data_IF_207617054116
#
_entry.id   IF_207617054116
#
_cell.length_a   1.000
_cell.length_b   1.000
_cell.length_c   1.000
_cell.angle_alpha   90.00
_cell.angle_beta   90.00
_cell.angle_gamma   90.00
#
_symmetry.space_group_name_H-M   'P 1'
#
loop_
_entity.id
_entity.type
_entity.pdbx_description
1 polymer ?
#
# COMPACT_ATOMS: atom_id res chain seq x y z
N UNK A 1 8.46 -19.60 26.06
CA UNK A 1 8.08 -19.02 24.95
C UNK A 1 7.46 -19.20 24.53
N UNK A 2 6.22 -18.22 23.45
CA UNK A 2 5.61 -18.39 22.25
C UNK A 2 6.59 -19.33 21.36
N UNK A 3 6.24 -20.01 20.43
CA UNK A 3 6.42 -20.97 19.72
C UNK A 3 7.57 -19.68 18.64
N UNK A 4 8.54 -20.11 18.02
CA UNK A 4 9.04 -18.94 16.76
C UNK A 4 8.05 -19.34 15.68
N UNK A 5 7.79 -17.71 15.38
CA UNK A 5 6.93 -17.56 14.28
C UNK A 5 7.33 -18.14 13.02
N UNK A 6 6.78 -19.17 12.86
CA UNK A 6 7.35 -20.08 11.45
C UNK A 6 6.99 -18.80 10.21
N UNK A 7 8.02 -18.65 8.84
CA UNK A 7 7.80 -17.96 8.33
C UNK A 7 6.68 -18.28 7.08
N UNK A 8 5.78 -18.91 7.66
CA UNK A 8 4.84 -20.01 6.83
C UNK A 8 3.53 -19.81 7.08
N UNK A 9 2.45 -20.07 6.06
CA UNK A 9 0.74 -19.96 6.01
C UNK A 9 0.54 -21.52 5.76
N UNK A 10 -0.56 -21.48 6.73
CA UNK A 10 -1.27 -23.14 5.45
C UNK A 10 -2.19 -22.77 4.50
N UNK A 11 -1.86 -23.21 3.79
CA UNK A 11 -3.22 -22.66 2.33
C UNK A 11 -3.91 -23.61 1.83
N UNK A 12 -4.99 -23.24 2.23
CA UNK A 12 -6.43 -24.04 1.37
C UNK A 12 -6.87 -23.04 0.24
N UNK A 13 -7.03 -23.98 -1.19
CA UNK A 13 -7.27 -23.27 -2.64
C UNK A 13 -8.76 -23.91 -2.92
N UNK A 14 -9.83 -22.69 -3.04
CA UNK A 14 -10.98 -23.25 -3.92
C UNK A 14 -10.50 -23.00 -5.20
N UNK A 15 -10.87 -23.95 -6.05
CA UNK A 15 -10.91 -23.90 -7.87
C UNK A 15 -12.14 -23.11 -8.25
N UNK A 16 -11.96 -22.70 -9.34
CA UNK A 16 -13.38 -22.34 -10.05
C UNK A 16 -13.09 -22.57 -11.83
N UNK A 17 -13.96 -22.56 -12.46
CA UNK A 17 -13.81 -22.32 -13.85
C UNK A 17 -13.92 -21.06 -14.52
N UNK A 18 -13.50 -20.67 -15.92
CA UNK A 18 -13.33 -19.57 -16.28
C UNK A 18 -14.91 -18.62 -16.37
N UNK A 19 -15.86 -19.63 -16.09
CA UNK A 19 -17.76 -19.04 -15.60
C UNK A 19 -17.59 -18.72 -14.43
N UNK A 20 -16.59 -18.54 -13.22
CA UNK A 20 -16.83 -18.58 -12.30
C UNK A 20 -17.53 -19.81 -11.19
N UNK A 21 -17.65 -20.46 -11.89
CA UNK A 21 -18.14 -21.93 -11.22
C UNK A 21 -17.63 -22.32 -10.21
N UNK A 22 -17.66 -22.84 -9.30
CA UNK A 22 -17.20 -23.42 -8.27
C UNK A 22 -16.80 -25.06 -8.44
N UNK A 23 -15.14 -25.22 -8.62
CA UNK A 23 -15.01 -26.37 -9.08
C UNK A 23 -15.27 -27.31 -7.49
N UNK A 24 -14.99 -26.75 -6.68
CA UNK A 24 -14.40 -27.24 -5.21
C UNK A 24 -12.92 -26.92 -4.57
N UNK A 25 -12.72 -27.81 -3.20
CA UNK A 25 -11.54 -27.44 -2.86
C UNK A 25 -10.48 -28.28 -3.21
N UNK A 26 -9.45 -28.05 -3.27
CA UNK A 26 -8.20 -29.17 -3.02
C UNK A 26 -8.56 -29.91 -1.90
N UNK A 27 -8.31 -31.30 -1.83
CA UNK A 27 -8.09 -31.82 -0.88
C UNK A 27 -7.21 -31.90 0.32
N UNK A 28 -6.05 -31.33 0.36
CA UNK A 28 -5.35 -31.04 1.60
C UNK A 28 -4.73 -29.40 1.28
N UNK A 29 -4.68 -29.05 2.70
CA UNK A 29 -3.62 -27.97 2.46
C UNK A 29 -2.25 -28.24 2.68
N UNK A 30 -1.53 -27.15 2.18
CA UNK A 30 0.00 -27.07 2.12
C UNK A 30 0.67 -25.42 2.46
N UNK A 31 1.76 -26.41 3.17
CA UNK A 31 2.80 -24.60 3.66
C UNK A 31 3.50 -24.09 2.33
N UNK A 32 3.44 -22.45 2.66
CA UNK A 32 4.35 -21.62 1.77
C UNK A 32 4.81 -20.47 2.87
N UNK A 33 5.67 -20.04 2.18
CA UNK A 33 6.46 -18.92 2.96
C UNK A 33 6.32 -17.90 1.43
N UNK A 34 6.52 -16.74 2.06
CA UNK A 34 6.62 -16.14 3.38
C UNK A 34 5.05 -16.25 3.83
N UNK A 35 5.03 -15.99 5.28
CA UNK A 35 4.27 -15.59 5.62
C UNK A 35 2.71 -14.72 5.10
N UNK A 36 2.98 -13.73 4.53
CA UNK A 36 2.36 -12.58 4.39
C UNK A 36 1.23 -12.58 3.05
N UNK A 37 0.36 -12.56 3.33
CA UNK A 37 -1.22 -13.49 2.54
C UNK A 37 -1.06 -12.71 1.07
N UNK A 38 -0.88 -11.97 0.52
CA UNK A 38 -0.67 -11.44 -0.77
C UNK A 38 0.24 -11.59 -1.85
N UNK A 39 1.21 -12.46 -1.27
CA UNK A 39 2.50 -12.91 -2.08
C UNK A 39 2.27 -14.19 -2.32
N UNK A 40 1.63 -14.50 -3.67
CA UNK A 40 0.46 -15.69 -3.75
C UNK A 40 1.57 -16.68 -5.29
N UNK A 41 2.70 -16.24 -5.57
CA UNK A 41 3.31 -16.71 -6.57
C UNK A 41 4.20 -18.09 -6.16
N UNK A 42 4.25 -18.25 -4.37
CA UNK A 42 4.52 -19.19 -3.65
C UNK A 42 3.30 -20.53 -3.94
N UNK A 43 1.93 -19.61 -3.56
CA UNK A 43 1.05 -20.62 -3.93
C UNK A 43 0.76 -21.01 -5.08
N UNK A 44 0.56 -20.12 -6.37
CA UNK A 44 0.20 -20.55 -7.57
C UNK A 44 1.55 -22.16 -8.15
N UNK A 45 2.84 -21.91 -7.64
CA UNK A 45 3.96 -23.03 -7.64
C UNK A 45 3.51 -23.81 -7.22
N UNK A 46 2.91 -24.14 -5.90
CA UNK A 46 2.60 -25.09 -5.04
C UNK A 46 1.93 -25.83 -5.76
N UNK A 47 0.59 -25.20 -6.52
CA UNK A 47 -0.57 -26.04 -6.82
C UNK A 47 -0.04 -26.55 -8.19
N UNK A 48 0.72 -26.18 -8.77
CA UNK A 48 1.25 -26.49 -10.27
C UNK A 48 2.13 -27.73 -10.09
N UNK A 49 2.89 -27.95 -9.16
CA UNK A 49 3.92 -28.84 -8.60
C UNK A 49 3.60 -30.05 -8.55
N UNK A 50 1.93 -29.64 -7.19
CA UNK A 50 1.46 -30.80 -6.52
C UNK A 50 0.51 -31.40 -7.54
N UNK A 51 -0.76 -30.53 -8.04
CA UNK A 51 -1.50 -31.14 -9.18
C UNK A 51 -1.48 -30.54 -10.52
N UNK A 52 -0.55 -30.08 -11.39
CA UNK A 52 -0.53 -29.95 -12.33
C UNK A 52 -1.07 -28.99 -13.26
N UNK A 53 -1.72 -28.16 -12.38
CA UNK A 53 -2.40 -26.83 -12.82
C UNK A 53 -1.79 -25.53 -12.54
N UNK A 54 -2.26 -24.86 -13.66
CA UNK A 54 -1.90 -23.88 -14.08
C UNK A 54 -2.73 -22.82 -14.03
N UNK A 55 -2.83 -22.14 -12.33
CA UNK A 55 -3.95 -21.17 -11.84
C UNK A 55 -3.58 -19.70 -11.72
N UNK A 56 -4.85 -19.23 -11.21
CA UNK A 56 -3.83 -17.34 -11.06
C UNK A 56 -5.20 -17.28 -9.90
N UNK A 57 -4.59 -17.00 -8.70
CA UNK A 57 -5.24 -16.82 -7.57
C UNK A 57 -6.31 -15.17 -8.05
N UNK A 58 -6.96 -15.32 -7.11
CA UNK A 58 -8.24 -14.14 -7.14
C UNK A 58 -8.50 -13.26 -6.30
N UNK A 59 -8.35 -13.99 -5.33
CA UNK A 59 -8.64 -12.95 -4.14
C UNK A 59 -8.80 -14.17 -2.36
N UNK A 60 -8.36 -13.39 -1.50
CA UNK A 60 -8.25 -14.40 -0.19
C UNK A 60 -9.84 -14.37 -0.02
N UNK A 61 -10.34 -15.61 1.02
CA UNK A 61 -11.44 -15.94 1.73
C UNK A 61 -11.50 -16.02 2.93
N UNK A 62 -10.81 -16.51 3.77
CA UNK A 62 -10.77 -16.55 4.77
C UNK A 62 -9.59 -16.71 5.28
N UNK A 63 -9.58 -16.28 6.40
CA UNK A 63 -7.63 -16.74 7.88
C UNK A 63 -8.45 -16.48 8.79
N UNK A 64 -7.28 -17.03 9.87
CA UNK A 64 -7.76 -17.88 11.40
C UNK A 64 -6.45 -17.00 12.06
N UNK A 65 -6.33 -15.60 11.11
CA UNK A 65 -4.89 -15.08 11.76
C UNK A 65 -5.44 -13.63 11.52
N UNK A 66 -4.48 -12.79 12.32
CA UNK A 66 -4.79 -11.03 11.91
C UNK A 66 -3.82 -10.34 10.62
N UNK A 67 -2.94 -10.37 10.96
CA UNK A 67 -1.97 -10.06 9.77
C UNK A 67 -1.55 -10.86 8.82
N UNK A 68 -1.03 -12.26 9.49
CA UNK A 68 0.04 -12.90 8.34
C UNK A 68 0.05 -13.99 9.05
N UNK A 69 0.77 -15.22 8.35
CA UNK A 69 0.50 -16.41 8.79
C UNK A 69 -0.84 -17.38 9.04
N UNK A 70 -0.68 -18.30 9.92
CA UNK A 70 -1.75 -19.20 10.19
C UNK A 70 -2.85 -19.52 8.87
N UNK A 71 -4.20 -20.10 8.77
CA UNK A 71 -4.43 -21.03 8.28
C UNK A 71 -5.32 -20.01 7.14
N UNK A 72 -5.01 -19.98 5.69
CA UNK A 72 -5.55 -18.80 5.01
C UNK A 72 -6.03 -19.80 3.52
N UNK A 73 -7.59 -19.07 3.17
CA UNK A 73 -7.84 -19.99 1.79
C UNK A 73 -7.95 -18.95 1.23
N UNK A 74 -7.60 -19.14 -0.66
CA UNK A 74 -7.66 -18.56 -1.30
C UNK A 74 -8.53 -18.92 -2.37
N UNK A 75 -9.03 -17.89 -3.15
CA UNK A 75 -9.80 -18.48 -4.58
C UNK A 75 -9.19 -18.28 -5.72
N UNK A 76 -8.80 -19.68 -6.47
CA UNK A 76 -8.26 -19.54 -7.54
C UNK A 76 -9.21 -20.03 -8.81
N UNK A 77 -8.83 -19.16 -9.88
CA UNK A 77 -9.30 -19.66 -11.66
C UNK A 77 -8.11 -20.31 -12.22
N UNK A 78 -8.86 -21.76 -12.41
CA UNK A 78 -8.00 -23.10 -13.56
C UNK A 78 -7.69 -22.40 -14.82
N UNK A 79 -6.70 -22.29 -15.28
CA UNK A 79 -6.60 -21.46 -16.74
C UNK A 79 -5.92 -22.97 -17.20
N UNK A 80 -5.38 -24.09 -16.75
CA UNK A 80 -5.03 -25.18 -17.16
C UNK A 80 -4.94 -26.76 -16.84
N UNK A 81 -4.50 -27.70 -16.96
CA UNK A 81 -4.01 -28.72 -16.28
C UNK A 81 -5.20 -30.24 -16.29
N UNK A 82 -4.48 -31.49 -15.63
CA UNK A 82 -5.58 -32.36 -15.70
C UNK A 82 -7.07 -32.07 -14.94
N UNK A 83 -7.77 -33.21 -14.78
CA UNK A 83 -8.99 -32.98 -14.21
C UNK A 83 -7.84 -33.73 -12.89
N UNK A 84 -8.96 -33.00 -11.71
CA UNK A 84 -8.16 -32.78 -10.27
C UNK A 84 -9.26 -33.22 -9.29
N UNK A 85 -8.71 -34.03 -8.48
CA UNK A 85 -9.94 -34.37 -7.54
C UNK A 85 -10.09 -32.90 -6.60
N UNK A 86 -11.58 -32.85 -5.73
CA UNK A 86 -11.77 -31.92 -5.34
C UNK A 86 -13.13 -32.18 -4.40
N UNK A 87 -12.99 -31.82 -2.90
CA UNK A 87 -14.02 -31.86 -2.20
C UNK A 87 -15.07 -30.48 -1.89
N UNK A 88 -16.46 -30.66 -1.23
CA UNK A 88 -16.87 -29.22 -1.53
C UNK A 88 -16.19 -28.13 -0.40
N UNK A 89 -16.26 -27.21 -0.41
CA UNK A 89 -15.98 -26.21 0.68
C UNK A 89 -16.76 -26.11 1.17
N UNK A 90 -16.49 -26.11 2.98
CA UNK A 90 -17.38 -25.84 4.05
C UNK A 90 -16.99 -25.14 5.10
N UNK A 91 -17.76 -24.72 5.60
CA UNK A 91 -17.52 -23.47 6.99
C UNK A 91 -17.25 -22.28 6.90
N UNK A 92 -16.54 -21.26 7.13
CA UNK A 92 -16.20 -20.36 6.88
C UNK A 92 -15.91 -19.72 5.28
N UNK A 93 -15.39 -20.57 4.60
CA UNK A 93 -14.80 -20.79 3.02
C UNK A 93 -16.45 -20.64 2.56
N UNK A 94 -17.32 -22.08 3.01
CA UNK A 94 -18.29 -21.57 1.80
C UNK A 94 -19.58 -20.84 2.05
N UNK A 95 -19.27 -19.84 3.03
CA UNK A 95 -19.98 -18.54 3.62
C UNK A 95 -19.07 -17.61 2.83
N UNK A 96 -18.07 -17.30 2.96
CA UNK A 96 -17.20 -16.44 1.88
C UNK A 96 -17.63 -16.25 0.84
N UNK A 97 -17.29 -17.63 -0.28
CA UNK A 97 -17.61 -17.97 -1.34
C UNK A 97 -19.18 -17.30 -2.05
N UNK A 98 -20.06 -17.53 -1.12
CA UNK A 98 -21.57 -17.20 -0.88
C UNK A 98 -21.71 -15.68 -0.71
N UNK A 99 -20.43 -15.17 -0.10
CA UNK A 99 -20.69 -13.80 0.14
C UNK A 99 -20.88 -12.56 -1.25
N UNK A 100 -20.98 -11.30 -0.15
CA UNK A 100 -21.62 -9.85 -1.67
C UNK A 100 -20.11 -9.73 -2.36
N UNK A 101 -20.46 -9.25 -3.66
CA UNK A 101 -19.50 -8.57 -4.64
C UNK A 101 -19.02 -7.61 -4.39
N UNK A 102 -20.24 -6.55 -3.70
CA UNK A 102 -19.78 -5.27 -3.08
C UNK A 102 -18.36 -4.72 -3.14
N UNK A 103 -17.77 -3.82 -3.88
CA UNK A 103 -16.38 -3.18 -4.05
C UNK A 103 -14.96 -4.40 -4.43
N UNK A 104 -15.99 -5.84 -5.02
CA UNK A 104 -14.71 -6.79 -5.62
C UNK A 104 -13.79 -5.79 -7.15
N UNK A 105 -12.66 -6.28 -6.85
CA UNK A 105 -11.75 -5.46 -7.89
C UNK A 105 -12.23 -6.39 -9.26
N UNK A 106 -11.84 -6.21 -10.59
CA UNK A 106 -11.93 -6.66 -11.24
C UNK A 106 -10.77 -7.91 -11.95
N UNK A 107 -9.67 -7.60 -11.09
CA UNK A 107 -8.44 -8.13 -11.07
C UNK A 107 -8.89 -9.73 -10.16
N UNK A 108 -9.74 -9.46 -9.35
CA UNK A 108 -10.62 -10.61 -8.21
C UNK A 108 -11.44 -11.65 -8.68
N UNK A 109 -12.07 -11.24 -10.07
CA UNK A 109 -12.90 -11.66 -11.18
C UNK A 109 -12.58 -12.86 -11.78
N UNK A 110 -13.03 -13.73 -12.25
CA UNK A 110 -12.97 -14.93 -12.72
C UNK A 110 -12.56 -13.85 -14.19
N UNK A 111 -11.57 -14.51 -15.26
CA UNK A 111 -11.49 -13.63 -16.48
C UNK A 111 -10.82 -12.34 -16.32
N UNK A 112 -10.45 -11.97 -15.12
CA UNK A 112 -10.13 -10.45 -14.46
C UNK A 112 -8.99 -9.76 -15.61
N UNK A 113 -8.18 -10.78 -15.62
CA UNK A 113 -6.55 -10.73 -16.06
C UNK A 113 -6.60 -11.44 -17.72
N UNK A 114 -7.39 -11.92 -17.91
CA UNK A 114 -7.48 -12.52 -19.27
C UNK A 114 -6.73 -11.58 -20.70
N UNK A 115 -7.18 -10.73 -20.48
CA UNK A 115 -7.01 -9.26 -21.44
C UNK A 115 -4.95 -9.00 -21.24
N UNK A 116 -4.59 -9.09 -20.33
CA UNK A 116 -3.29 -8.55 -19.82
C UNK A 116 -2.11 -9.20 -20.80
N UNK A 117 -1.98 -10.47 -21.26
CA UNK A 117 -1.09 -10.71 -21.86
C UNK A 117 -1.33 -9.99 -23.17
N UNK A 118 -2.21 -9.70 -23.82
CA UNK A 118 -2.26 -9.30 -25.14
C UNK A 118 -2.13 -7.15 -25.01
N UNK A 119 -2.57 -7.11 -23.75
CA UNK A 119 -2.02 -5.73 -23.42
C UNK A 119 -0.73 -5.21 -23.06
N UNK A 120 0.28 -6.37 -22.06
CA UNK A 120 1.73 -6.28 -22.15
C UNK A 120 2.30 -6.50 -23.58
N UNK A 121 2.48 -7.33 -24.44
CA UNK A 121 2.58 -8.25 -25.59
C UNK A 121 2.26 -6.33 -26.74
N UNK A 122 1.42 -5.60 -26.45
CA UNK A 122 1.20 -4.74 -27.59
C UNK A 122 1.98 -3.45 -27.05
N UNK A 123 1.59 -3.03 -25.52
CA UNK A 123 2.83 -2.14 -24.65
C UNK A 123 4.27 -2.47 -25.16
N UNK A 124 5.06 -3.78 -24.93
CA UNK A 124 6.05 -3.98 -25.50
C UNK A 124 6.40 -3.93 -26.82
N UNK A 125 5.87 -4.17 -27.58
CA UNK A 125 6.04 -3.92 -29.10
C UNK A 125 5.97 -2.17 -29.30
N UNK A 126 5.24 -1.55 -29.06
CA UNK A 126 5.63 -0.15 -28.77
C UNK A 126 6.85 0.55 -28.57
N UNK A 127 7.80 -0.13 -27.72
CA UNK A 127 9.09 0.07 -27.06
C UNK A 127 9.80 -0.86 -27.89
N UNK A 128 9.85 -1.60 -28.86
CA UNK A 128 10.51 -2.70 -29.58
C UNK A 128 11.22 -3.38 -28.77
N UNK A 129 10.37 -3.84 -27.92
CA UNK A 129 10.62 -5.06 -26.89
C UNK A 129 9.62 -6.53 -27.36
N UNK A 130 10.05 -7.48 -27.25
CA UNK A 130 8.82 -8.50 -27.16
C UNK A 130 9.09 -9.11 -25.74
N UNK A 131 7.94 -10.29 -25.09
CA UNK A 131 7.96 -11.33 -24.28
C UNK A 131 8.54 -12.02 -24.59
N UNK A 132 9.66 -13.01 -23.58
CA UNK A 132 10.12 -14.32 -24.15
C UNK A 132 9.74 -15.52 -22.97
N UNK A 133 8.69 -15.18 -22.09
CA UNK A 133 8.12 -16.00 -21.46
C UNK A 133 6.27 -15.58 -20.61
N UNK A 134 6.07 -16.91 -20.03
CA UNK A 134 4.72 -16.48 -19.34
C UNK A 134 4.70 -15.52 -18.37
N UNK A 135 3.39 -14.87 -18.04
CA UNK A 135 3.30 -13.75 -16.80
C UNK A 135 3.10 -15.07 -15.18
N UNK A 136 3.82 -13.86 -14.59
CA UNK A 136 4.01 -14.61 -13.51
C UNK A 136 3.02 -13.77 -12.10
N UNK A 137 2.20 -14.34 -11.69
CA UNK A 137 0.75 -13.35 -10.84
C UNK A 137 2.31 -13.16 -9.34
N UNK A 138 2.53 -11.81 -8.92
CA UNK A 138 3.40 -11.93 -7.39
C UNK A 138 2.87 -11.68 -6.49
N UNK A 139 1.50 -10.90 -6.64
CA UNK A 139 0.40 -10.54 -5.46
C UNK A 139 -0.49 -10.47 -6.15
N UNK A 140 -1.42 -10.32 -5.08
CA UNK A 140 -2.84 -9.97 -5.46
C UNK A 140 -3.60 -9.93 -4.13
N UNK A 141 -4.22 -8.77 -3.41
CA UNK A 141 -5.15 -8.57 -2.49
C UNK A 141 -5.68 -7.07 -2.60
N UNK A 142 -6.33 -6.50 -1.91
CA UNK A 142 -7.45 -5.68 -2.16
C UNK A 142 -6.88 -4.08 -2.37
N UNK A 143 -5.56 -3.92 -2.10
CA UNK A 143 -4.82 -2.57 -3.19
C UNK A 143 -3.81 -2.81 -4.41
N UNK A 144 -3.28 -4.35 -4.67
CA UNK A 144 -3.20 -4.19 -5.85
C UNK A 144 -3.20 -5.46 -6.45
N UNK A 145 -3.18 -5.06 -7.94
CA UNK A 145 -2.28 -7.11 -8.60
C UNK A 145 -1.02 -6.67 -9.03
N UNK A 146 0.01 -7.31 -9.02
CA UNK A 146 1.25 -7.71 -9.51
C UNK A 146 1.93 -8.52 -10.06
N UNK A 147 1.95 -7.93 -11.15
CA UNK A 147 2.24 -9.67 -12.37
C UNK A 147 3.45 -9.43 -13.18
N UNK A 148 4.29 -10.05 -13.04
CA UNK A 148 5.27 -10.07 -13.95
C UNK A 148 5.99 -10.18 -15.36
N UNK A 149 6.88 -10.04 -16.00
CA UNK A 149 6.94 -10.73 -17.67
C UNK A 149 8.15 -10.73 -17.67
N UNK A 150 9.18 -11.71 -17.90
CA UNK A 150 10.31 -11.48 -19.05
C UNK A 150 9.98 -11.12 -20.21
N UNK A 151 11.18 -10.64 -20.60
CA UNK A 151 11.51 -10.11 -22.00
C UNK A 151 12.87 -10.11 -22.70
N UNK A 152 13.17 -9.67 -23.71
CA UNK A 152 14.26 -9.86 -24.51
C UNK A 152 15.17 -8.74 -24.22
N UNK A 153 14.39 -7.66 -23.21
CA UNK A 153 15.29 -6.92 -22.74
C UNK A 153 15.26 -6.35 -21.29
N UNK A 154 15.01 -7.39 -20.12
CA UNK A 154 14.77 -7.70 -18.92
C UNK A 154 13.45 -8.33 -18.18
N UNK A 155 13.12 -8.10 -17.09
CA UNK A 155 11.98 -8.49 -16.67
C UNK A 155 10.61 -7.09 -16.84
N UNK A 156 9.83 -6.90 -16.92
CA UNK A 156 9.10 -5.89 -16.79
C UNK A 156 8.04 -6.29 -15.41
N UNK A 157 7.04 -5.54 -15.44
CA UNK A 157 6.53 -5.65 -14.06
C UNK A 157 4.71 -4.19 -14.26
N UNK A 158 3.91 -5.49 -14.47
CA UNK A 158 2.41 -4.91 -14.11
C UNK A 158 1.95 -4.83 -12.82
N UNK A 159 1.44 -3.29 -12.39
CA UNK A 159 0.96 -3.21 -11.32
C UNK A 159 -0.50 -2.57 -11.27
N UNK A 160 -1.53 -2.96 -11.38
CA UNK A 160 -3.13 -2.02 -11.08
C UNK A 160 -3.29 -1.85 -9.50
N UNK A 161 -4.29 -0.87 -9.06
CA UNK A 161 -4.22 -0.51 -8.33
C UNK A 161 -5.74 -0.13 -8.11
N UNK A 162 -6.68 0.05 -6.87
CA UNK A 162 -8.00 0.60 -6.79
C UNK A 162 -8.33 1.41 -7.24
N UNK A 163 -9.47 1.95 -7.68
CA UNK A 163 -10.02 3.14 -7.75
C UNK A 163 -10.16 4.79 -6.82
N UNK A 164 -9.74 3.69 -5.85
CA UNK A 164 -9.94 4.63 -4.64
C UNK A 164 -8.41 4.81 -3.92
N UNK A 165 -7.71 4.53 -4.82
CA UNK A 165 -6.30 5.40 -4.66
C UNK A 165 -5.91 6.08 -5.39
N UNK A 166 -4.94 6.88 -5.41
CA UNK A 166 -4.51 8.13 -6.92
C UNK A 166 -4.19 7.00 -7.88
N UNK A 167 -4.23 8.28 -9.07
CA UNK A 167 -3.48 7.26 -10.42
C UNK A 167 -2.34 7.02 -10.39
N UNK A 168 -1.53 6.02 -9.80
CA UNK A 168 -0.54 5.98 -9.64
C UNK A 168 0.70 6.31 -11.07
N UNK A 169 -0.52 6.22 -12.36
CA UNK A 169 0.56 6.04 -13.51
C UNK A 169 0.88 7.63 -13.85
N UNK A 170 -0.19 8.25 -13.38
CA UNK A 170 -0.34 9.56 -14.06
C UNK A 170 0.59 10.53 -12.21
N UNK A 171 0.90 9.99 -11.45
CA UNK A 171 1.65 10.54 -10.15
C UNK A 171 3.07 10.04 -10.94
N UNK A 172 3.81 9.05 -10.96
CA UNK A 172 4.82 8.88 -11.44
C UNK A 172 5.44 9.34 -12.67
N UNK A 173 4.63 9.81 -13.72
CA UNK A 173 4.86 10.25 -14.91
C UNK A 173 5.28 12.02 -14.42
N UNK A 174 4.62 12.51 -13.62
CA UNK A 174 4.69 13.92 -13.05
C UNK A 174 5.54 13.77 -11.76
N UNK A 175 6.03 13.43 -10.90
CA UNK A 175 7.51 13.12 -10.82
C UNK A 175 8.72 12.95 -11.06
N UNK A 176 8.15 12.02 -12.30
CA UNK A 176 9.42 11.74 -13.65
C UNK A 176 9.81 12.97 -14.03
N UNK A 177 8.77 13.49 -14.17
CA UNK A 177 9.23 15.22 -15.03
C UNK A 177 10.05 16.21 -13.98
N UNK A 178 9.94 15.64 -12.74
CA UNK A 178 10.78 16.67 -11.71
C UNK A 178 12.31 16.15 -11.99
N UNK A 179 12.38 14.52 -11.47
CA UNK A 179 13.60 13.45 -10.83
C UNK A 179 12.93 12.67 -11.62
N UNK A 180 13.23 12.30 -13.16
CA UNK A 180 13.35 10.96 -13.79
C UNK A 180 14.15 9.31 -12.98
N UNK A 181 15.13 9.94 -12.44
CA UNK A 181 15.65 8.43 -11.92
C UNK A 181 14.72 8.00 -10.32
N UNK A 182 14.13 9.01 -9.68
CA UNK A 182 13.39 9.24 -8.49
C UNK A 182 12.57 7.48 -8.85
N UNK A 183 11.98 8.12 -9.48
CA UNK A 183 11.01 6.64 -10.08
C UNK A 183 11.28 5.39 -11.19
N UNK A 184 10.25 4.49 -11.08
CA UNK A 184 10.25 3.55 -12.35
C UNK A 184 10.17 4.06 -13.47
N UNK A 185 10.94 3.33 -15.06
CA UNK A 185 10.61 4.16 -15.94
C UNK A 185 8.64 3.40 -16.38
N UNK A 186 8.28 4.23 -16.48
CA UNK A 186 6.47 3.29 -17.02
C UNK A 186 6.40 3.41 -18.69
N UNK A 187 6.49 2.00 -18.87
CA UNK A 187 6.48 1.56 -20.86
C UNK A 187 5.05 2.22 -21.11
N UNK A 188 3.87 1.78 -20.20
CA UNK A 188 2.40 1.70 -20.18
C UNK A 188 1.11 1.97 -19.46
N UNK A 189 0.06 2.87 -19.77
CA UNK A 189 -0.38 3.18 -18.40
C UNK A 189 -1.64 3.02 -18.94
N UNK A 190 -2.65 2.28 -18.44
CA UNK A 190 -4.15 2.49 -18.60
C UNK A 190 -4.82 3.14 -17.40
N UNK A 191 -5.05 3.75 -17.11
CA UNK A 191 -6.29 5.25 -16.40
C UNK A 191 -7.40 4.83 -16.02
N UNK A 192 -7.59 3.95 -16.88
CA UNK A 192 -9.17 2.81 -16.70
C UNK A 192 -9.53 2.11 -15.78
N UNK A 193 -7.55 1.63 -15.78
CA UNK A 193 -7.70 -0.01 -15.00
C UNK A 193 -7.15 0.35 -14.22
N UNK A 194 -6.67 1.62 -13.15
CA UNK A 194 -5.44 2.11 -12.76
C UNK A 194 -4.22 1.07 -12.73
N UNK A 195 -4.08 1.04 -14.10
CA UNK A 195 -2.74 -0.04 -14.12
C UNK A 195 -1.49 0.54 -15.08
N UNK A 196 -0.37 0.08 -15.01
CA UNK A 196 1.13 0.99 -15.42
C UNK A 196 1.89 -0.72 -15.80
N UNK A 197 2.43 -0.34 -16.77
CA UNK A 197 3.72 -1.35 -17.46
C UNK A 197 5.00 -0.53 -17.00
N UNK A 198 6.27 -1.19 -16.07
CA UNK A 198 7.22 -0.63 -15.78
C UNK A 198 8.26 -1.31 -15.84
N UNK A 199 9.36 -1.08 -15.99
CA UNK A 199 10.95 -1.85 -16.12
C UNK A 199 10.95 -2.00 -14.86
N UNK A 200 12.33 -3.41 -15.08
CA UNK A 200 12.30 -3.76 -13.33
C UNK A 200 13.02 -2.95 -12.64
N UNK A 201 13.08 -2.54 -11.15
CA UNK A 201 13.69 -1.80 -10.75
C UNK A 201 14.83 -2.80 -10.20
N UNK A 202 16.16 -2.65 -10.26
CA UNK A 202 17.28 -3.43 -9.66
C UNK A 202 17.28 -2.93 -8.67
N UNK A 203 18.06 -3.80 -7.87
CA UNK A 203 18.64 -3.65 -5.99
C UNK A 203 17.65 -4.37 -5.12
N UNK A 204 17.67 -3.80 -3.99
CA UNK A 204 17.02 -4.50 -2.72
C UNK A 204 16.77 -3.19 -1.82
N UNK A 205 15.48 -3.51 -1.66
CA UNK A 205 14.99 -2.42 -0.33
C UNK A 205 15.32 -2.44 0.62
N UNK A 206 15.07 -0.96 0.96
CA UNK A 206 15.62 -0.31 2.85
C UNK A 206 15.20 -0.45 3.57
N UNK A 207 14.25 -1.35 3.92
CA UNK A 207 13.02 -1.74 4.98
C UNK A 207 13.80 -1.82 6.62
N UNK A 208 14.81 -2.01 6.36
CA UNK A 208 15.99 -2.55 7.77
C UNK A 208 16.90 -0.96 7.71
N UNK A 209 16.85 -0.36 7.35
CA UNK A 209 17.45 1.10 6.73
C UNK A 209 18.16 1.33 8.26
N UNK A 210 19.90 0.86 8.32
CA UNK A 210 20.24 1.56 9.54
C UNK A 210 21.92 2.39 9.08
N UNK A 211 22.17 2.58 7.61
CA UNK A 211 22.98 3.42 6.97
C UNK A 211 22.10 5.14 6.55
N UNK A 212 22.86 5.71 7.54
CA UNK A 212 22.85 7.11 8.04
C UNK A 212 22.56 7.77 6.42
N UNK A 213 23.64 7.82 5.91
CA UNK A 213 24.35 8.42 4.55
C UNK A 213 23.27 8.12 3.53
N UNK A 214 22.74 6.90 3.45
CA UNK A 214 21.74 6.21 2.52
C UNK A 214 20.19 7.28 2.88
N UNK A 215 20.31 7.27 3.91
CA UNK A 215 18.53 7.85 5.06
C UNK A 215 18.97 9.69 4.38
N UNK A 216 20.16 10.28 4.70
CA UNK A 216 19.91 11.37 4.35
C UNK A 216 19.88 11.79 2.62
N UNK A 217 20.54 10.76 1.76
CA UNK A 217 20.56 11.22 0.68
C UNK A 217 19.30 10.89 0.03
N UNK A 218 18.46 9.56 0.63
CA UNK A 218 17.20 9.53 0.24
C UNK A 218 15.69 10.41 0.78
N UNK A 219 16.45 11.71 1.88
CA UNK A 219 15.25 12.72 2.56
C UNK A 219 15.95 14.14 1.72
N UNK A 220 17.43 14.10 1.36
CA UNK A 220 17.38 15.48 0.47
C UNK A 220 16.97 15.09 -0.93
N UNK A 221 17.08 14.15 -1.46
CA UNK A 221 16.39 14.37 -2.64
C UNK A 221 14.94 14.06 -2.90
N UNK A 222 13.65 13.47 -1.79
CA UNK A 222 12.54 13.57 -1.75
C UNK A 222 11.90 15.42 -1.21
N UNK A 223 12.68 15.30 -0.10
CA UNK A 223 12.36 17.24 -0.23
C UNK A 223 12.43 18.06 -1.43
N UNK A 224 13.62 18.11 -2.25
CA UNK A 224 13.90 18.49 -3.46
C UNK A 224 12.24 18.63 -4.39
N UNK A 225 12.32 17.46 -4.27
CA UNK A 225 11.08 16.85 -5.03
C UNK A 225 9.74 17.40 -4.52
N UNK A 226 9.40 17.37 -3.28
CA UNK A 226 7.99 17.70 -2.61
C UNK A 226 8.21 19.71 -2.81
N UNK A 227 9.62 20.20 -2.75
CA UNK A 227 9.26 21.68 -2.82
C UNK A 227 8.95 21.94 -4.43
N UNK A 228 9.39 21.27 -5.28
CA UNK A 228 9.47 21.68 -7.04
C UNK A 228 8.01 21.17 -7.59
N UNK A 229 7.17 20.32 -6.45
CA UNK A 229 5.50 20.13 -6.78
C UNK A 229 4.95 20.83 -5.69
N UNK A 230 5.14 21.74 -4.93
CA UNK A 230 4.35 23.09 -4.19
C UNK A 230 3.29 23.62 -5.27
N UNK A 231 2.69 23.90 -6.70
CA UNK A 231 2.25 24.28 -7.39
C UNK A 231 1.66 23.52 -8.39
N UNK A 232 1.92 22.06 -7.95
CA UNK A 232 1.09 20.48 -8.83
C UNK A 232 -0.11 19.94 -8.03
N UNK A 233 -0.58 21.10 -6.85
CA UNK A 233 -1.80 20.30 -6.03
C UNK A 233 -2.96 20.29 -6.65
N UNK A 234 -3.35 21.08 -7.58
CA UNK A 234 -4.19 20.59 -8.40
C UNK A 234 -4.37 19.56 -9.54
N UNK A 235 -3.36 18.91 -9.88
CA UNK A 235 -3.06 18.19 -10.97
C UNK A 235 -3.16 17.08 -10.18
N UNK A 236 -2.33 16.69 -8.67
CA UNK A 236 -2.53 15.33 -7.68
C UNK A 236 -3.89 15.52 -7.30
N UNK A 237 -4.71 16.38 -6.92
CA UNK A 237 -5.82 16.01 -6.60
C UNK A 237 -6.74 15.91 -8.05
N UNK A 238 -6.62 15.86 -9.37
CA UNK A 238 -7.33 15.21 -10.19
C UNK A 238 -7.38 14.24 -10.59
N UNK A 239 -5.76 13.47 -10.41
CA UNK A 239 -5.55 12.02 -10.71
C UNK A 239 -6.04 11.33 -9.07
N UNK A 240 -6.34 11.61 -8.58
CA UNK A 240 -7.16 11.17 -6.73
C UNK A 240 -6.35 10.93 -6.02
N UNK A 241 -5.58 11.69 -5.50
CA UNK A 241 -4.35 12.59 -4.87
C UNK A 241 -5.57 12.50 -3.44
N UNK A 242 -5.15 11.84 -2.34
CA UNK A 242 -5.83 12.28 -1.19
C UNK A 242 -5.30 13.47 -0.25
N UNK A 243 -7.26 14.54 -0.25
CA UNK A 243 -6.46 15.82 0.24
C UNK A 243 -6.57 15.90 1.97
N UNK A 244 -5.24 16.11 2.25
CA UNK A 244 -4.67 16.17 3.99
C UNK A 244 -4.74 17.51 4.28
N UNK A 245 -5.81 18.42 3.84
CA UNK A 245 -5.59 19.78 3.95
C UNK A 245 -6.50 20.02 5.15
N UNK A 246 -6.78 21.19 5.71
CA UNK A 246 -7.39 21.43 7.16
C UNK A 246 -8.79 21.41 6.87
N UNK A 247 -9.88 21.27 5.62
CA UNK A 247 -11.25 20.89 5.90
C UNK A 247 -11.64 19.70 6.17
N UNK A 248 -11.36 18.55 4.64
CA UNK A 248 -11.08 17.46 4.45
C UNK A 248 -10.60 16.35 5.78
N UNK A 249 -9.44 16.99 5.97
CA UNK A 249 -8.77 16.09 7.21
C UNK A 249 -9.87 16.40 8.87
N UNK A 250 -10.34 17.35 9.09
CA UNK A 250 -11.56 17.76 9.74
C UNK A 250 -12.62 17.30 9.87
N UNK A 251 -13.30 16.99 8.56
CA UNK A 251 -14.61 15.96 8.07
C UNK A 251 -13.95 14.46 8.10
N UNK A 252 -13.18 13.74 7.94
CA UNK A 252 -12.52 12.34 7.63
C UNK A 252 -12.29 12.30 9.74
N UNK A 253 -12.02 12.81 10.68
CA UNK A 253 -11.45 12.51 11.97
C UNK A 253 -13.10 12.34 12.58
N UNK A 254 -14.17 13.72 12.05
CA UNK A 254 -15.25 13.50 13.04
C UNK A 254 -16.28 12.52 12.32
N UNK A 255 -15.86 12.24 11.05
CA UNK A 255 -16.68 10.51 10.48
C UNK A 255 -16.10 9.48 11.12
N UNK A 256 -14.51 9.33 11.59
CA UNK A 256 -14.42 8.34 12.51
C UNK A 256 -14.83 8.12 13.49
N UNK A 257 -15.34 9.06 14.39
CA UNK A 257 -15.53 9.19 15.41
C UNK A 257 -17.20 9.19 15.42
N UNK A 258 -18.01 9.12 14.51
CA UNK A 258 -19.29 8.79 14.01
C UNK A 258 -19.50 7.13 14.17
N UNK A 259 -18.35 6.60 13.86
CA UNK A 259 -18.00 4.93 12.94
C UNK A 259 -18.09 3.95 14.74
N UNK A 260 -19.73 3.62 14.64
CA UNK A 260 -19.75 2.62 15.55
C UNK A 260 -18.71 0.94 15.66
N UNK A 261 -17.43 0.72 14.62
CA UNK A 261 -16.46 -0.03 14.59
C UNK A 261 -16.03 0.49 15.51
N UNK A 262 -15.25 1.94 14.83
CA UNK A 262 -14.46 2.22 15.94
C UNK A 262 -14.40 2.84 17.00
N UNK A 263 -15.96 2.89 17.66
CA UNK A 263 -16.44 3.48 18.94
C UNK A 263 -15.99 2.46 19.48
N UNK A 264 -16.50 0.61 19.10
CA UNK A 264 -16.44 -0.62 20.21
C UNK A 264 -15.16 -1.48 20.25
N UNK A 265 -14.07 -1.16 18.95
CA UNK A 265 -12.87 -1.08 18.97
C UNK A 265 -12.11 -0.54 19.93
N UNK A 266 -12.06 0.46 20.81
CA UNK A 266 -11.75 1.53 21.56
C UNK A 266 -12.32 0.90 22.98
N UNK A 267 -11.59 1.02 23.89
CA UNK A 267 -11.96 1.64 25.14
C UNK A 267 -12.85 2.90 25.63
N UNK A 268 -13.16 3.02 26.90
CA UNK A 268 -14.04 4.03 27.26
C UNK A 268 -12.95 4.86 27.45
N UNK A 269 -11.76 4.91 27.64
CA UNK A 269 -10.76 6.11 27.94
C UNK A 269 -9.96 6.36 27.01
N UNK A 270 -10.19 5.36 25.93
CA UNK A 270 -9.45 5.97 24.55
C UNK A 270 -9.85 6.89 23.90
N UNK A 271 -11.49 6.47 23.67
CA UNK A 271 -12.29 6.78 23.25
C UNK A 271 -12.47 8.21 23.57
N UNK A 272 -12.66 8.78 24.73
CA UNK A 272 -12.74 9.94 24.96
C UNK A 272 -11.19 10.53 25.09
N UNK A 273 -10.38 10.03 24.94
CA UNK A 273 -9.12 10.60 24.42
C UNK A 273 -9.20 11.34 23.26
N UNK A 274 -9.38 10.13 22.19
CA UNK A 274 -9.88 10.73 20.83
C UNK A 274 -10.60 11.63 20.78
N UNK A 275 -12.00 11.81 21.41
CA UNK A 275 -12.93 13.06 21.32
C UNK A 275 -11.97 14.07 21.23
N UNK A 276 -11.47 14.16 22.55
CA UNK A 276 -10.47 15.60 22.81
C UNK A 276 -9.44 15.50 21.95
N UNK A 277 -8.80 15.09 20.97
CA UNK A 277 -8.27 15.11 19.94
C UNK A 277 -8.62 15.72 18.85
N UNK A 278 -9.95 14.87 18.64
CA UNK A 278 -10.44 15.66 17.62
C UNK A 278 -11.21 17.18 17.62
N UNK A 279 -11.65 17.10 19.07
CA UNK A 279 -12.05 18.47 19.38
C UNK A 279 -11.11 19.49 19.55
N UNK A 280 -9.85 19.73 19.74
CA UNK A 280 -8.98 20.43 19.61
C UNK A 280 -8.52 20.47 18.22
N UNK A 281 -8.57 19.72 17.06
CA UNK A 281 -7.87 19.59 16.23
C UNK A 281 -7.83 20.83 15.56
N UNK A 282 -8.97 21.74 15.31
CA UNK A 282 -9.24 23.18 14.23
C UNK A 282 -8.00 23.84 15.22
N UNK A 283 -7.52 24.06 16.11
CA UNK A 283 -6.89 24.76 16.78
C UNK A 283 -5.56 24.27 15.91
N UNK A 284 -5.22 23.22 16.34
CA UNK A 284 -4.10 22.49 16.01
C UNK A 284 -3.26 22.65 15.00
N UNK A 285 -4.62 22.68 13.81
CA UNK A 285 -3.91 22.86 12.10
C UNK A 285 -4.30 24.45 12.40
N UNK A 286 -4.66 25.35 12.94
CA UNK A 286 -4.62 26.55 12.77
C UNK A 286 -3.28 27.05 13.36
N UNK A 287 -2.35 26.23 14.29
CA UNK A 287 -1.66 26.49 14.24
C UNK A 287 0.01 25.74 13.52
N UNK A 288 -0.43 24.25 12.87
CA UNK A 288 0.13 24.21 11.92
C UNK A 288 0.66 24.97 10.52
N UNK A 289 -0.47 25.58 10.59
CA UNK A 289 -0.50 26.96 9.34
C UNK A 289 0.23 27.88 9.79
N UNK A 290 0.67 28.67 11.21
CA UNK A 290 0.59 29.38 11.27
C UNK A 290 2.52 28.84 11.47
N UNK A 291 2.85 27.61 11.37
CA UNK A 291 4.85 27.54 10.77
C UNK A 291 5.02 27.71 9.57
N UNK A 292 3.69 28.45 8.71
CA UNK A 292 4.56 29.23 7.45
C UNK A 292 4.65 27.91 6.17
N UNK A 293 4.60 26.49 6.50
CA UNK A 293 4.98 25.82 5.18
C UNK A 293 4.40 25.73 4.65
N UNK A 294 3.85 25.69 3.19
CA UNK A 294 3.26 25.78 1.93
C UNK A 294 2.92 23.81 1.64
N UNK A 295 1.46 23.44 1.76
CA UNK A 295 0.92 22.18 1.04
C UNK A 295 1.71 22.04 0.06
N UNK A 296 2.00 21.06 -0.36
CA UNK A 296 2.75 20.35 -1.76
C UNK A 296 2.16 18.80 -1.67
N UNK A 297 2.72 18.21 -2.70
CA UNK A 297 2.16 16.52 -2.58
C UNK A 297 3.27 15.75 -1.94
N UNK A 298 2.60 14.46 -1.10
CA UNK A 298 3.04 13.64 -0.27
C UNK A 298 2.97 12.62 -1.19
N UNK A 299 3.66 11.39 -0.95
CA UNK A 299 3.87 10.10 -0.96
C UNK A 299 2.63 9.62 -0.40
N UNK A 300 2.66 9.63 0.85
CA UNK A 300 1.53 9.27 1.58
C UNK A 300 1.72 7.83 2.36
N UNK A 301 2.68 6.92 1.99
CA UNK A 301 3.52 5.73 2.31
C UNK A 301 4.54 6.08 2.77
N UNK A 302 5.72 6.96 3.22
CA UNK A 302 6.80 7.18 2.71
C UNK A 302 7.54 6.35 4.01
N UNK A 303 8.19 5.65 3.48
CA UNK A 303 9.08 4.87 4.65
C UNK A 303 10.14 4.34 3.68
N UNK A 304 11.30 3.60 4.00
CA UNK A 304 12.52 3.14 3.51
C UNK A 304 12.04 1.81 3.24
N UNK A 305 11.48 1.09 2.98
CA UNK A 305 10.72 -0.53 2.50
C UNK A 305 10.42 0.20 1.02
N UNK A 306 9.54 1.68 0.89
CA UNK A 306 9.02 1.76 -0.49
C UNK A 306 10.38 2.29 -1.55
N UNK A 307 11.71 2.48 -1.25
CA UNK A 307 13.04 2.40 -1.52
C UNK A 307 13.52 1.22 -2.02
N UNK A 308 14.21 1.45 -3.26
CA UNK A 308 15.03 1.09 -3.81
C UNK A 308 16.39 1.44 -4.08
N UNK A 309 17.20 0.53 -3.60
CA UNK A 309 18.73 0.96 -4.00
C UNK A 309 19.72 -0.44 -4.78
N UNK A 310 20.45 0.25 -5.38
CA UNK A 310 21.11 0.23 -6.64
C UNK A 310 22.56 0.67 -6.42
N UNK A 311 23.34 0.28 -5.84
CA UNK A 311 24.51 1.05 -5.70
C UNK A 311 24.29 2.08 -5.20
N UNK A 312 24.55 3.63 -5.82
CA UNK A 312 24.40 4.91 -5.41
C UNK A 312 22.80 5.55 -6.01
N UNK A 313 22.33 4.69 -7.02
CA UNK A 313 20.75 4.46 -7.61
C UNK A 313 19.54 4.49 -6.29
N UNK A 314 18.92 5.38 -6.26
CA UNK A 314 17.67 5.30 -5.62
C UNK A 314 16.71 5.87 -5.78
N UNK A 315 15.25 4.57 -6.10
CA UNK A 315 14.29 4.68 -6.89
C UNK A 315 13.24 4.24 -5.56
N UNK A 316 12.25 5.36 -5.76
CA UNK A 316 10.95 5.30 -4.77
C UNK A 316 9.94 4.46 -5.82
N UNK A 317 9.06 3.49 -4.88
CA UNK A 317 7.92 3.18 -5.40
C UNK A 317 6.51 3.25 -4.70
N UNK A 318 5.34 2.53 -5.46
CA UNK A 318 4.03 2.26 -4.91
C UNK A 318 3.33 3.68 -4.14
N UNK A 319 3.68 4.57 -5.40
CA UNK A 319 2.92 5.81 -5.74
C UNK A 319 1.19 5.94 -5.43
N UNK A 320 0.43 4.55 -5.07
CA UNK A 320 -0.64 4.55 -4.88
C UNK A 320 -1.55 5.30 -3.75
N UNK A 321 -1.08 5.73 -2.79
CA UNK A 321 -1.27 6.58 -1.60
C UNK A 321 -1.13 8.37 -1.47
N UNK A 322 -0.69 8.61 -2.37
CA UNK A 322 -0.45 9.80 -2.68
C UNK A 322 -1.26 11.19 -2.24
N UNK A 323 -1.11 11.69 -1.52
CA UNK A 323 -1.58 13.06 -0.97
C UNK A 323 -1.21 14.06 -1.68
N UNK A 324 -1.97 15.41 -0.51
CA UNK A 324 -1.95 16.97 -1.08
C UNK A 324 -1.99 17.06 0.61
N UNK A 325 -1.08 17.72 1.52
CA UNK A 325 -0.87 18.48 2.40
C UNK A 325 0.83 19.08 2.69
N UNK A 326 0.75 18.93 4.31
CA UNK A 326 1.93 19.61 4.90
C UNK A 326 3.00 18.94 4.67
N UNK A 327 4.09 19.21 4.03
CA UNK A 327 5.24 18.22 3.88
C UNK A 327 5.71 17.26 5.02
N UNK A 328 5.75 17.95 6.45
CA UNK A 328 6.33 16.78 7.62
C UNK A 328 5.24 15.83 7.55
N UNK A 329 4.36 15.47 6.97
CA UNK A 329 3.20 14.34 6.81
C UNK A 329 4.46 13.16 6.96
N UNK A 330 4.74 13.49 5.50
CA UNK A 330 6.03 12.61 4.39
C UNK A 330 7.32 12.15 5.65
N UNK A 331 7.81 13.29 6.57
CA UNK A 331 8.89 13.01 7.47
C UNK A 331 8.22 12.50 8.68
N UNK A 332 7.37 12.35 9.17
CA UNK A 332 6.56 11.81 10.31
C UNK A 332 6.83 10.39 9.96
N UNK A 333 5.90 9.97 8.76
CA UNK A 333 5.93 8.31 8.40
C UNK A 333 7.32 7.98 7.84
N UNK A 334 8.12 8.32 7.38
CA UNK A 334 9.54 8.26 7.22
C UNK A 334 10.61 7.63 8.79
N UNK A 335 10.26 9.21 9.23
CA UNK A 335 11.08 8.83 10.53
C UNK A 335 10.88 7.84 11.53
N UNK A 336 9.23 7.15 11.72
CA UNK A 336 8.84 6.26 12.38
C UNK A 336 9.26 4.97 12.23
N UNK A 337 9.67 4.73 10.86
CA UNK A 337 10.18 3.34 10.72
C UNK A 337 11.52 3.19 11.12
N UNK A 338 11.98 4.31 11.22
CA UNK A 338 13.72 4.25 11.48
C UNK A 338 14.24 3.40 12.95
N UNK A 339 14.70 2.20 13.21
CA UNK A 339 14.88 1.47 14.37
C UNK A 339 15.71 2.04 15.45
N UNK A 340 16.43 3.05 14.74
CA UNK A 340 17.80 4.15 15.63
C UNK A 340 17.17 5.12 16.24
N UNK A 341 17.04 5.66 17.32
CA UNK A 341 16.85 7.01 17.60
C UNK A 341 17.80 7.98 17.27
N UNK A 342 19.22 7.54 17.24
CA UNK A 342 19.85 8.50 17.34
C UNK A 342 19.97 8.83 15.42
N UNK A 343 19.23 8.06 14.81
CA UNK A 343 19.46 8.03 13.03
C UNK A 343 17.58 8.98 13.07
N UNK A 344 16.93 8.39 13.80
CA UNK A 344 15.72 9.06 13.90
C UNK A 344 16.06 10.53 14.12
N UNK A 345 16.70 11.52 14.95
CA UNK A 345 16.93 12.29 15.11
C UNK A 345 17.60 13.19 14.55
N UNK A 346 18.15 12.99 14.27
CA UNK A 346 19.38 12.92 12.74
C UNK A 346 18.12 13.57 11.37
N UNK A 347 17.96 12.66 11.12
CA UNK A 347 17.11 12.48 9.82
C UNK A 347 15.77 13.17 10.02
N UNK A 348 15.12 13.90 11.31
CA UNK A 348 14.55 14.70 11.60
C UNK A 348 15.04 16.14 11.36
N UNK A 349 16.29 16.31 11.95
CA UNK A 349 16.71 17.82 11.83
C UNK A 349 17.01 17.98 10.23
N UNK A 350 17.40 17.06 10.15
CA UNK A 350 17.80 17.18 7.96
C UNK A 350 16.74 17.57 7.76
N UNK A 351 15.67 17.24 7.48
CA UNK A 351 14.28 17.37 7.07
C UNK A 351 13.93 18.55 7.42
N UNK A 352 13.58 18.42 8.17
CA UNK A 352 13.33 19.95 9.24
C UNK A 352 14.20 21.12 8.74
N UNK A 353 14.94 21.10 8.38
CA UNK A 353 16.61 21.68 8.17
C UNK A 353 16.23 22.25 6.54
N UNK A 354 16.43 21.25 5.62
CA UNK A 354 15.79 21.62 4.63
C UNK A 354 14.91 21.98 4.03
N UNK A 355 13.46 22.16 4.50
CA UNK A 355 11.99 22.75 4.62
C UNK A 355 12.36 24.12 5.04
N UNK A 356 13.01 24.14 6.27
CA UNK A 356 13.83 25.94 6.36
C UNK A 356 14.75 26.88 5.95
N UNK A 357 15.45 25.99 4.92
CA UNK A 357 15.95 26.52 3.38
C UNK A 357 15.12 26.81 2.21
N UNK A 358 14.47 25.66 1.94
CA UNK A 358 13.21 26.05 1.12
C UNK A 358 12.17 27.18 1.53
N UNK A 359 11.61 27.41 2.30
CA UNK A 359 11.21 28.34 2.85
C UNK A 359 11.42 29.71 4.67
N UNK A 360 12.44 30.34 3.82
CA UNK A 360 12.60 31.13 4.78
C UNK A 360 11.50 31.86 5.97
N UNK A 361 11.70 31.74 6.89
CA UNK A 361 10.50 32.51 8.35
C UNK A 361 9.55 31.27 8.43
N UNK A 362 9.73 30.36 7.96
CA UNK A 362 8.87 28.86 8.24
C UNK A 362 9.54 27.92 9.61
N UNK A 363 8.74 27.63 10.52
CA UNK A 363 8.74 26.56 11.60
C UNK A 363 8.51 25.27 11.08
N UNK A 364 8.99 24.78 10.43
CA UNK A 364 9.18 23.16 10.12
C UNK A 364 9.24 21.91 11.29
N UNK A 365 10.26 22.74 11.77
CA UNK A 365 10.34 21.89 13.71
C UNK A 365 9.00 21.95 14.36
N UNK A 366 8.79 22.96 14.41
CA UNK A 366 7.31 22.74 15.34
C UNK A 366 6.04 22.16 14.85
N UNK A 367 6.07 22.50 13.46
CA UNK A 367 4.87 21.67 12.56
C UNK A 367 5.01 20.60 12.38
N UNK A 368 6.42 19.50 12.54
CA UNK A 368 6.48 18.23 12.13
C UNK A 368 6.14 18.09 14.12
N UNK A 369 6.63 18.37 15.27
CA UNK A 369 5.96 18.31 16.35
C UNK A 369 4.27 17.95 16.60
N UNK A 370 3.85 18.99 15.96
CA UNK A 370 2.02 19.56 16.37
C UNK A 370 1.31 18.11 15.07
N UNK A 371 2.25 18.10 14.03
CA UNK A 371 1.66 16.73 13.45
C UNK A 371 1.50 15.66 13.77
N UNK A 372 2.56 15.17 14.78
CA UNK A 372 2.42 13.72 15.40
C UNK A 372 1.29 12.66 15.80
N UNK A 373 0.11 14.00 16.51
CA UNK A 373 -0.72 13.09 16.51
C UNK A 373 -2.19 13.16 15.33
N UNK A 374 -1.96 14.25 14.57
CA UNK A 374 -2.60 14.33 13.22
C UNK A 374 -2.60 13.71 12.23
N UNK A 375 -1.53 12.87 12.00
CA UNK A 375 -0.54 11.99 10.89
C UNK A 375 -1.26 10.59 11.28
N UNK A 376 -1.13 10.23 12.52
CA UNK A 376 -1.92 9.30 12.98
C UNK A 376 -3.35 9.03 12.61
N UNK A 377 -4.00 10.44 13.05
CA UNK A 377 -5.61 10.66 12.80
C UNK A 377 -5.46 10.37 11.35
N UNK A 378 -5.03 11.05 10.24
CA UNK A 378 -5.08 10.80 8.83
C UNK A 378 -4.91 9.60 8.63
N UNK A 379 -3.68 8.92 9.02
CA UNK A 379 -3.46 7.23 8.72
C UNK A 379 -4.68 6.24 9.28
N UNK A 380 -5.51 6.70 10.34
CA UNK A 380 -6.71 5.65 10.54
C UNK A 380 -7.81 6.34 10.00
N UNK A 381 -8.04 7.33 9.33
CA UNK A 381 -8.86 7.69 8.12
C UNK A 381 -8.50 6.92 7.01
N UNK A 382 -7.26 7.26 6.58
CA UNK A 382 -6.72 5.59 5.54
C UNK A 382 -7.17 4.51 4.90
N UNK A 383 -6.80 4.03 6.44
CA UNK A 383 -7.12 2.60 6.49
C UNK A 383 -8.89 1.99 6.91
N UNK A 384 -9.61 3.55 7.18
CA UNK A 384 -10.89 3.39 7.52
C UNK A 384 -11.54 3.38 6.20
N UNK A 385 -10.83 3.94 5.28
CA UNK A 385 -11.01 4.64 3.40
C UNK A 385 -10.78 3.23 3.29
N UNK A 386 -9.89 2.20 3.25
CA UNK A 386 -9.57 1.08 2.71
C UNK A 386 -10.92 -0.09 2.98
N UNK A 387 -11.32 -0.14 4.35
CA UNK A 387 -12.13 -0.61 4.63
C UNK A 387 -13.33 -0.57 4.53
N UNK A 388 -13.83 0.65 4.16
CA UNK A 388 -15.57 1.08 2.96
C UNK A 388 -15.47 0.80 1.75
N UNK A 389 -14.19 0.38 1.17
CA UNK A 389 -13.63 0.08 -0.29
C UNK A 389 -13.47 -1.36 -0.81
N UNK A 390 -12.98 -1.47 0.12
CA UNK A 390 -12.47 -3.29 -0.17
C UNK A 390 -13.69 -4.20 0.59
N UNK A 391 -13.62 -5.59 -0.59
CA UNK A 391 -14.62 -6.88 -0.17
C UNK A 391 -14.45 -7.15 0.92
N UNK A 392 -15.51 -7.52 1.65
CA UNK A 392 -15.58 -7.87 3.08
C UNK A 392 -14.66 -8.94 3.50
N UNK A 393 -14.77 -9.99 2.45
CA UNK A 393 -13.54 -11.18 2.69
C UNK A 393 -11.88 -10.65 3.01
N UNK A 394 -11.57 -9.41 2.50
CA UNK A 394 -10.32 -8.66 2.29
C UNK A 394 -10.44 -8.06 3.43
N UNK A 395 -11.13 -7.36 4.45
CA UNK A 395 -10.76 -6.89 5.42
C UNK A 395 -10.18 -7.07 6.27
N UNK A 396 -10.28 -8.34 6.93
CA UNK A 396 -9.31 -8.97 7.84
C UNK A 396 -7.85 -8.29 7.83
N UNK A 397 -7.53 -7.84 5.98
CA UNK A 397 -5.80 -6.86 6.02
C UNK A 397 -5.87 -6.20 6.97
N UNK A 398 -7.05 -5.26 7.17
CA UNK A 398 -6.84 -3.81 7.76
C UNK A 398 -7.84 -3.55 8.68
N UNK A 399 -8.33 -4.96 9.44
CA UNK A 399 -10.07 -4.56 10.48
C UNK A 399 -9.27 -3.83 11.78
N UNK A 400 -8.13 -3.94 12.28
CA UNK A 400 -7.44 -3.32 13.10
C UNK A 400 -6.56 -2.19 13.65
N UNK A 401 -6.28 -1.70 12.04
CA UNK A 401 -5.34 -0.55 11.74
C UNK A 401 -6.15 0.91 12.63
N UNK A 402 -7.44 0.72 11.95
CA UNK A 402 -7.78 2.12 12.81
C UNK A 402 -7.75 2.49 13.72
N UNK A 403 -8.42 1.69 14.49
CA UNK A 403 -8.22 1.27 15.88
C UNK A 403 -6.43 1.90 16.58
N UNK A 404 -5.33 0.76 15.70
CA UNK A 404 -4.57 0.98 16.55
C UNK A 404 -3.57 2.23 16.10
N UNK A 405 -4.21 2.82 15.20
CA UNK A 405 -3.81 4.51 14.30
C UNK A 405 -4.15 5.45 15.48
N UNK A 406 -5.43 5.17 15.91
CA UNK A 406 -6.03 5.98 17.36
C UNK A 406 -4.88 5.58 18.28
N UNK A 407 -5.18 4.54 18.70
CA UNK A 407 -4.11 4.63 19.91
C UNK A 407 -2.79 4.91 19.70
N UNK A 408 -2.19 5.30 18.80
CA UNK A 408 -0.93 5.55 18.12
C UNK A 408 -0.92 7.40 18.42
N UNK A 409 -2.31 7.79 17.84
CA UNK A 409 -2.49 9.41 18.20
C UNK A 409 -2.43 9.82 19.21
N UNK A 410 -3.28 8.87 20.35
CA UNK A 410 -3.53 9.53 21.83
C UNK A 410 -1.94 9.16 22.31
N UNK A 411 -1.00 8.53 21.94
CA UNK A 411 0.36 8.27 22.12
C UNK A 411 1.43 9.52 21.91
N UNK A 412 1.12 10.07 20.38
CA UNK A 412 1.81 11.11 19.93
C UNK A 412 1.39 12.56 20.83
N UNK A 413 0.24 12.17 20.91
CA UNK A 413 -0.25 13.98 21.64
C UNK A 413 0.43 14.12 23.47
N UNK A 414 0.53 13.31 24.25
CA UNK A 414 1.23 13.19 25.02
C UNK A 414 2.56 12.79 25.28
N UNK A 415 3.66 12.95 24.29
CA UNK A 415 4.63 13.04 23.84
C UNK A 415 5.32 14.20 24.07
N UNK A 416 6.27 14.63 24.90
CA UNK A 416 7.03 15.64 24.47
C UNK A 416 7.99 15.60 23.69
N UNK A 417 8.37 17.38 23.03
CA UNK A 417 8.66 16.80 21.69
C UNK A 417 10.42 16.57 21.83
N UNK A 418 10.91 16.06 21.12
CA UNK A 418 11.98 15.34 20.72
C UNK A 418 12.83 16.02 20.00
#
# INVERSE_FOLDING_TARGET
>A
MPPALTDERLVTVVLCGDDGAVLGQLPAPFAVAPRWWPEVDPVVAAVRERHGLVVTVLRLLTTDADHAGGEVAYLAQVRSGPPTPTVPPQGPVAVALAGDATNRLWWAEPGGLDHLPDWVDAALRAHGRRRTGVLRQRKTWNLSVVVTAPTDQGEVWFKATPPFLADEGSVVRRVAAVDPDLVPTVLAHDPGRRAILMEHVPGQDEFGLSDGAVAEAMVRRWVGVQAALVDDIDHALAVGARDLRRAPLLAEAQDLLGRNEVRVALSARELAAVESLVDELPTRLDEIAACGLPDTVLHGDMHPGNWRRDGDRLTLLDWGDVGVGNPMVDQRAFVERLADPELRERISALWTGLWAEQVPDSDPARAAYLLGPVAQLAAAATYQRFLDHIEVTERVYHALDPADRLRAAIAADGSPAV
#
